data_IF_138171693078
#
_entry.id   IF_138171693078
#
_cell.length_a   1.000
_cell.length_b   1.000
_cell.length_c   1.000
_cell.angle_alpha   90.00
_cell.angle_beta   90.00
_cell.angle_gamma   90.00
#
_symmetry.space_group_name_H-M   'P 1'
#
loop_
_entity.id
_entity.type
_entity.pdbx_description
1 polymer ?
#
# COMPACT_ATOMS: atom_id res chain seq x y z
N UNK A 1 8.32 10.07 -14.53
CA UNK A 1 7.00 10.84 -14.57
C UNK A 1 7.42 11.77 -13.51
N UNK A 2 6.39 13.27 -13.84
CA UNK A 2 6.87 14.32 -12.93
C UNK A 2 5.18 14.44 -12.33
N UNK A 3 4.97 14.84 -11.26
CA UNK A 3 3.69 15.25 -10.62
C UNK A 3 4.20 16.89 -10.17
N UNK A 4 2.65 17.34 -10.41
CA UNK A 4 2.77 18.78 -10.07
C UNK A 4 1.45 19.03 -9.00
N UNK A 5 2.02 19.21 -7.69
CA UNK A 5 1.15 19.36 -6.30
C UNK A 5 0.95 20.33 -5.61
N UNK A 6 0.24 20.55 -4.85
CA UNK A 6 0.29 22.04 -4.08
C UNK A 6 1.00 21.22 -2.69
N UNK A 7 1.86 22.14 -2.38
CA UNK A 7 2.56 21.69 -1.20
C UNK A 7 1.80 21.49 0.41
N UNK A 8 0.86 22.39 0.19
CA UNK A 8 0.09 22.35 1.38
C UNK A 8 -0.68 21.01 1.67
N UNK A 9 -1.25 20.61 0.40
CA UNK A 9 -1.65 19.34 0.83
C UNK A 9 -0.69 17.72 0.56
N UNK A 10 0.56 18.04 -0.03
CA UNK A 10 1.32 16.97 0.56
C UNK A 10 1.57 17.11 2.12
N UNK A 11 2.30 18.54 2.41
CA UNK A 11 2.37 18.87 3.63
C UNK A 11 1.49 18.09 4.94
N UNK A 12 0.32 18.92 4.63
CA UNK A 12 -0.92 17.88 5.57
C UNK A 12 -0.84 16.77 5.47
N UNK A 13 -0.78 15.82 4.53
CA UNK A 13 -1.21 14.53 4.58
C UNK A 13 0.14 14.10 5.25
N UNK A 14 1.52 14.23 5.31
CA UNK A 14 2.72 13.45 5.74
C UNK A 14 3.78 14.70 6.04
N UNK A 15 3.90 14.03 7.29
CA UNK A 15 5.22 14.42 7.93
C UNK A 15 6.71 14.32 7.37
N UNK A 16 6.48 13.40 6.56
CA UNK A 16 7.91 13.35 5.50
C UNK A 16 7.84 14.86 4.20
N UNK A 17 6.74 14.95 3.85
CA UNK A 17 6.95 15.82 2.86
C UNK A 17 7.07 17.38 3.60
N UNK A 18 6.24 17.53 5.13
CA UNK A 18 6.34 18.69 5.48
C UNK A 18 7.90 18.85 6.16
N UNK A 19 8.45 17.72 6.47
CA UNK A 19 9.48 18.11 6.73
C UNK A 19 10.91 18.45 5.52
N UNK A 20 10.35 17.51 4.49
CA UNK A 20 11.19 18.04 3.14
C UNK A 20 11.32 19.34 2.66
N UNK A 21 9.85 19.41 2.24
CA UNK A 21 9.68 20.76 1.40
C UNK A 21 9.47 22.00 2.65
N UNK A 22 9.59 21.69 4.22
CA UNK A 22 9.85 23.08 5.00
C UNK A 22 11.37 22.99 5.64
N UNK A 23 11.83 22.10 5.51
CA UNK A 23 13.09 21.80 6.17
C UNK A 23 14.50 22.84 5.59
N UNK A 24 16.04 22.46 5.74
CA UNK A 24 17.19 22.87 5.17
C UNK A 24 17.86 22.09 4.18
N UNK A 25 17.05 21.08 3.52
CA UNK A 25 17.58 19.90 2.53
C UNK A 25 17.61 20.58 1.47
N UNK A 26 17.70 20.37 0.17
CA UNK A 26 17.90 20.34 -0.58
C UNK A 26 16.52 20.54 -1.32
N UNK A 27 15.35 19.55 -0.86
CA UNK A 27 14.17 20.05 -1.46
C UNK A 27 13.66 20.89 -1.00
N UNK A 28 14.03 21.39 0.21
CA UNK A 28 13.25 22.70 0.74
C UNK A 28 13.51 23.86 -0.01
N UNK A 29 14.64 23.68 -0.75
CA UNK A 29 15.06 25.03 -1.78
C UNK A 29 14.29 24.67 -3.07
N UNK A 30 14.80 23.62 -3.88
CA UNK A 30 14.02 23.58 -4.55
C UNK A 30 12.58 22.86 -5.15
N UNK A 31 11.89 22.55 -4.04
CA UNK A 31 10.57 22.41 -3.94
C UNK A 31 10.28 20.97 -4.74
N UNK A 32 11.65 20.20 -5.34
CA UNK A 32 11.35 18.82 -5.52
C UNK A 32 11.61 17.55 -4.92
N UNK A 33 10.88 16.44 -4.49
CA UNK A 33 11.42 15.48 -3.77
C UNK A 33 11.22 14.33 -5.08
N UNK A 34 12.36 13.63 -5.15
CA UNK A 34 12.20 12.58 -5.63
C UNK A 34 12.22 11.23 -5.02
N UNK A 35 11.24 10.21 -6.11
CA UNK A 35 10.36 9.44 -5.31
C UNK A 35 11.01 7.91 -6.65
N UNK A 36 12.52 7.78 -6.63
CA UNK A 36 12.79 7.08 -7.70
C UNK A 36 12.56 5.17 -7.74
N UNK A 37 12.46 5.00 -6.58
CA UNK A 37 12.37 3.57 -6.12
C UNK A 37 10.73 3.04 -6.37
N UNK A 38 9.56 3.59 -6.72
CA UNK A 38 8.11 4.09 -6.40
C UNK A 38 7.77 4.42 -7.83
N UNK A 39 6.73 2.96 -7.47
CA UNK A 39 5.95 3.17 -9.13
C UNK A 39 4.76 4.10 -9.44
N UNK A 40 5.22 4.59 -10.50
CA UNK A 40 4.42 6.32 -10.58
C UNK A 40 2.94 5.73 -10.62
N UNK A 41 2.36 4.61 -11.18
CA UNK A 41 0.88 4.01 -10.64
C UNK A 41 0.43 4.27 -9.16
N UNK A 42 1.06 4.10 -8.33
CA UNK A 42 0.94 3.91 -7.04
C UNK A 42 1.31 5.54 -6.51
N UNK A 43 2.12 6.27 -6.87
CA UNK A 43 2.50 7.56 -6.57
C UNK A 43 1.02 8.53 -7.30
N UNK A 44 0.52 7.95 -8.91
CA UNK A 44 -0.48 8.59 -9.39
C UNK A 44 -1.80 8.43 -8.21
N UNK A 45 -2.14 7.21 -7.78
CA UNK A 45 -3.03 6.87 -6.44
C UNK A 45 -3.23 7.72 -5.62
N UNK A 46 -1.80 7.97 -4.75
CA UNK A 46 -1.87 8.88 -3.89
C UNK A 46 -1.89 9.82 -4.34
N UNK A 47 -1.56 10.50 -5.44
CA UNK A 47 -1.80 12.13 -5.90
C UNK A 47 -3.58 12.58 -5.58
N UNK A 48 -3.85 11.57 -6.58
CA UNK A 48 -5.40 11.69 -6.50
C UNK A 48 -6.04 11.88 -5.40
N UNK A 49 -5.94 10.70 -4.44
CA UNK A 49 -6.08 10.52 -2.50
C UNK A 49 -6.00 12.00 -2.06
N UNK A 50 -4.63 12.67 -2.47
CA UNK A 50 -4.79 13.95 -1.69
C UNK A 50 -5.39 15.41 -2.13
N UNK A 51 -5.95 14.62 -3.41
CA UNK A 51 -7.42 15.85 -4.19
C UNK A 51 -8.64 15.43 -3.88
N UNK A 52 -8.95 13.83 -3.82
CA UNK A 52 -10.34 13.66 -3.34
C UNK A 52 -10.37 13.29 -2.01
N UNK A 53 -9.44 12.71 -1.84
CA UNK A 53 -9.58 11.99 0.03
C UNK A 53 -10.11 10.58 -0.14
N UNK A 54 -9.98 9.80 -1.63
CA UNK A 54 -10.34 8.77 -1.64
C UNK A 54 -9.77 8.06 -2.54
N UNK A 55 -9.48 6.62 -2.81
CA UNK A 55 -8.27 5.99 -3.08
C UNK A 55 -9.01 5.03 -4.22
N UNK A 56 -10.74 4.76 -4.11
CA UNK A 56 -11.31 3.71 -4.71
C UNK A 56 -11.86 4.15 -6.00
N UNK A 57 -11.53 5.84 -6.50
CA UNK A 57 -12.04 5.71 -7.66
C UNK A 57 -10.91 5.88 -8.67
N UNK A 58 -9.53 6.03 -7.98
CA UNK A 58 -8.63 6.18 -9.68
C UNK A 58 -8.27 4.54 -9.64
N UNK A 59 -8.15 3.53 -9.18
CA UNK A 59 -7.88 2.97 -9.91
C UNK A 59 -8.78 1.97 -10.83
N UNK A 60 -10.12 2.62 -10.35
CA UNK A 60 -11.53 2.33 -11.31
C UNK A 60 -11.39 2.91 -12.64
N UNK A 61 -10.74 4.33 -12.51
CA UNK A 61 -10.34 5.20 -13.84
C UNK A 61 -9.16 4.51 -14.93
N UNK A 62 -8.13 3.40 -14.59
CA UNK A 62 -7.01 2.74 -14.97
C UNK A 62 -7.89 1.65 -15.98
N UNK A 63 -9.32 1.22 -15.76
CA UNK A 63 -10.00 0.13 -16.57
C UNK A 63 -10.04 -1.21 -16.10
N UNK A 64 -9.31 -1.12 -14.28
CA UNK A 64 -9.28 -2.00 -13.83
C UNK A 64 -10.24 -2.98 -13.10
N UNK A 65 -11.46 -2.07 -13.23
CA UNK A 65 -12.48 -2.54 -11.92
C UNK A 65 -12.63 -2.22 -10.21
N UNK A 66 -11.38 -1.59 -10.06
CA UNK A 66 -11.37 -1.20 -9.02
C UNK A 66 -9.54 -1.21 -8.42
N UNK A 67 -8.91 -1.14 -7.35
CA UNK A 67 -7.64 -1.52 -7.30
C UNK A 67 -7.72 -3.46 -6.75
N UNK A 68 -6.53 -3.49 -7.70
CA UNK A 68 -5.99 -5.01 -7.13
C UNK A 68 -5.59 -4.97 -5.49
N UNK A 69 -5.39 -5.85 -4.65
CA UNK A 69 -5.49 -5.81 -3.28
C UNK A 69 -3.85 -6.19 -3.50
N UNK A 70 -3.24 -6.19 -4.15
CA UNK A 70 -1.90 -5.77 -4.79
C UNK A 70 -0.71 -4.33 -4.16
N UNK A 71 -2.00 -3.72 -5.15
CA UNK A 71 -2.15 -2.56 -5.66
C UNK A 71 -2.29 -1.68 -3.91
N UNK A 72 -3.20 -1.87 -3.01
CA UNK A 72 -3.67 -1.51 -2.05
C UNK A 72 -2.41 -1.78 -0.91
N UNK A 73 -1.50 -3.25 -1.26
CA UNK A 73 -0.36 -3.36 -0.85
C UNK A 73 0.37 -2.67 -0.59
N UNK A 74 0.98 -2.29 -2.05
CA UNK A 74 1.93 -1.01 -2.30
C UNK A 74 1.82 0.42 -2.13
N UNK A 75 0.56 0.25 -1.94
CA UNK A 75 0.14 2.02 -1.62
C UNK A 75 0.21 1.71 -0.01
N UNK A 76 -0.11 0.94 0.59
CA UNK A 76 0.33 0.95 2.13
C UNK A 76 1.45 1.03 2.20
N UNK A 77 2.33 0.13 1.56
CA UNK A 77 3.83 0.53 1.89
C UNK A 77 4.29 1.53 1.72
N UNK A 78 3.89 2.51 0.61
CA UNK A 78 4.59 3.47 0.45
C UNK A 78 3.64 4.68 1.09
N UNK A 79 2.72 4.49 2.02
CA UNK A 79 2.31 5.28 3.21
C UNK A 79 2.97 5.34 4.13
N UNK A 80 3.36 4.29 4.40
CA UNK A 80 4.45 3.82 5.97
C UNK A 80 5.46 4.60 5.54
N UNK A 81 6.09 4.73 4.61
CA UNK A 81 7.81 5.00 3.84
C UNK A 81 7.40 6.44 3.96
N UNK A 82 6.07 7.47 3.39
CA UNK A 82 6.15 8.87 4.08
C UNK A 82 5.35 9.24 4.69
N UNK A 83 5.22 8.22 6.19
CA UNK A 83 4.60 8.54 7.45
C UNK A 83 3.26 9.08 7.20
N UNK A 84 2.20 8.57 5.95
CA UNK A 84 1.14 9.28 5.77
C UNK A 84 -0.27 8.19 6.01
N UNK A 85 -0.37 8.15 7.45
CA UNK A 85 -1.06 7.57 8.35
C UNK A 85 -2.64 7.00 8.37
N UNK A 86 -3.41 8.39 7.56
CA UNK A 86 -4.47 8.15 6.99
C UNK A 86 -4.96 7.55 5.73
N UNK A 87 -3.58 7.47 4.88
CA UNK A 87 -3.25 6.92 3.08
C UNK A 87 -3.47 5.79 3.71
N UNK A 88 -2.15 4.88 4.90
CA UNK A 88 -2.68 3.73 5.10
C UNK A 88 -3.54 3.27 5.68
N UNK A 89 -4.38 3.85 6.79
CA UNK A 89 -5.78 3.15 7.39
C UNK A 89 -6.58 3.13 5.76
N UNK A 90 -6.87 3.96 5.11
CA UNK A 90 -7.48 3.99 4.03
C UNK A 90 -7.62 2.73 2.79
N UNK A 91 -5.80 2.55 2.22
CA UNK A 91 -5.51 1.17 2.09
C UNK A 91 -5.78 0.12 2.29
N UNK A 92 -5.68 -0.31 3.84
CA UNK A 92 -5.67 -1.29 4.51
C UNK A 92 -7.05 -1.58 4.75
N UNK A 93 -8.42 -0.24 5.28
CA UNK A 93 -9.79 -0.64 4.59
C UNK A 93 -10.25 -1.71 3.74
N UNK A 94 -9.47 -0.70 2.53
CA UNK A 94 -10.35 -1.34 1.23
C UNK A 94 -9.22 -2.54 0.49
N UNK A 95 -7.98 -3.00 1.05
CA UNK A 95 -7.75 -3.89 1.05
C UNK A 95 -8.45 -5.39 1.65
N UNK A 96 -8.56 -5.15 3.08
CA UNK A 96 -9.60 -6.05 3.90
C UNK A 96 -10.97 -5.86 3.67
N UNK A 97 -11.58 -5.19 2.99
CA UNK A 97 -12.97 -5.15 1.75
C UNK A 97 -12.81 -6.14 0.59
N UNK A 98 -11.50 -5.94 -0.34
CA UNK A 98 -11.66 -6.66 -1.40
C UNK A 98 -11.02 -7.98 -1.22
N UNK A 99 -10.48 -8.54 -0.11
CA UNK A 99 -10.38 -9.95 0.24
C UNK A 99 -11.69 -10.94 0.98
N UNK A 100 -12.45 -9.68 1.53
CA UNK A 100 -13.93 -10.06 2.05
C UNK A 100 -14.82 -10.68 1.20
N UNK A 101 -15.79 -11.72 0.95
CA UNK A 101 -16.63 -11.93 -0.34
C UNK A 101 -17.74 -11.29 0.47
N UNK A 102 -19.11 -11.88 -0.74
CA UNK A 102 -20.39 -11.10 -0.20
C UNK A 102 -21.25 -11.61 0.68
N UNK A 103 -20.95 -12.77 1.74
CA UNK A 103 -21.34 -13.79 2.58
C UNK A 103 -20.35 -13.15 3.88
N UNK A 104 -19.26 -12.68 4.09
CA UNK A 104 -18.16 -11.94 4.49
C UNK A 104 -17.26 -13.00 4.81
N UNK A 105 -16.79 -14.15 3.65
CA UNK A 105 -15.64 -15.03 3.90
C UNK A 105 -14.27 -14.90 3.53
N UNK A 106 -13.27 -15.07 3.19
CA UNK A 106 -12.46 -14.89 2.57
C UNK A 106 -12.65 -14.87 1.20
N UNK A 107 -12.21 -13.98 0.71
CA UNK A 107 -11.59 -13.89 -0.96
C UNK A 107 -10.88 -15.33 -0.80
N UNK A 108 -10.73 -15.76 -2.26
CA UNK A 108 -9.49 -16.77 -2.48
C UNK A 108 -8.41 -16.29 -3.18
N UNK A 109 -7.56 -16.04 -2.41
CA UNK A 109 -5.63 -15.70 -2.94
C UNK A 109 -5.33 -17.06 -3.86
N UNK A 110 -5.40 -16.54 -5.10
CA UNK A 110 -4.92 -17.64 -5.86
C UNK A 110 -3.14 -17.45 -5.24
N UNK A 111 -2.63 -18.39 -4.50
CA UNK A 111 -1.32 -18.11 -4.01
C UNK A 111 -0.87 -19.34 -5.36
N UNK A 112 -1.33 -19.88 -6.19
CA UNK A 112 -0.08 -20.46 -7.12
C UNK A 112 0.26 -19.53 -8.26
N UNK A 113 -0.70 -18.06 -8.26
CA UNK A 113 0.11 -16.89 -9.23
C UNK A 113 1.14 -16.28 -8.67
N UNK A 114 2.59 -16.28 -9.68
CA UNK A 114 3.88 -16.01 -9.07
C UNK A 114 3.81 -14.31 -8.98
N UNK A 115 2.80 -13.94 -9.46
CA UNK A 115 2.85 -12.19 -9.06
C UNK A 115 2.26 -12.48 -7.83
N UNK A 116 1.38 -13.05 -7.25
CA UNK A 116 0.54 -12.80 -5.94
C UNK A 116 2.07 -13.51 -4.71
N UNK A 117 2.76 -14.21 -5.13
CA UNK A 117 3.65 -14.78 -4.54
C UNK A 117 4.88 -13.35 -4.39
N UNK A 118 5.39 -12.76 -5.63
CA UNK A 118 5.84 -11.66 -5.77
C UNK A 118 5.69 -10.46 -4.83
N UNK A 119 4.55 -10.25 -4.64
CA UNK A 119 3.88 -9.45 -3.98
C UNK A 119 3.72 -9.15 -2.43
N UNK A 120 3.79 -10.78 -2.14
CA UNK A 120 4.02 -11.01 -0.64
C UNK A 120 5.50 -11.39 -0.55
N UNK A 121 6.39 -11.23 -1.22
CA UNK A 121 7.93 -11.20 -0.62
C UNK A 121 8.16 -9.45 -0.35
N UNK A 122 7.38 -8.61 -1.36
CA UNK A 122 7.86 -7.47 -1.52
C UNK A 122 7.23 -6.91 -0.31
N UNK A 123 5.85 -7.53 0.38
CA UNK A 123 5.39 -6.71 1.25
C UNK A 123 6.57 -7.53 2.82
N UNK A 124 6.91 -8.42 2.84
CA UNK A 124 8.01 -9.07 3.56
C UNK A 124 9.39 -8.50 3.23
N UNK A 125 9.89 -7.58 2.73
CA UNK A 125 11.01 -6.94 2.62
C UNK A 125 10.99 -5.77 2.62
N UNK A 126 9.59 -4.81 2.91
CA UNK A 126 9.66 -3.70 2.94
C UNK A 126 8.88 -2.93 3.98
N UNK A 127 8.35 -4.25 5.14
CA UNK A 127 7.47 -3.84 6.41
C UNK A 127 8.16 -4.51 7.68
N UNK A 128 7.90 -3.93 8.50
CA UNK A 128 8.57 -4.70 10.01
C UNK A 128 8.01 -5.79 10.40
N UNK A 129 8.58 -6.55 11.10
CA UNK A 129 8.05 -8.24 11.84
C UNK A 129 6.83 -7.83 11.78
N UNK A 130 6.00 -6.98 12.73
CA UNK A 130 4.62 -6.21 13.61
C UNK A 130 3.84 -5.60 12.53
N UNK A 131 4.45 -5.76 11.40
CA UNK A 131 3.43 -4.70 10.56
C UNK A 131 2.31 -5.68 10.62
N UNK A 132 0.56 -4.28 10.78
CA UNK A 132 -0.19 -4.50 10.28
C UNK A 132 -0.74 -5.60 9.46
N UNK A 133 0.02 -4.74 8.11
CA UNK A 133 -0.13 -5.54 6.78
C UNK A 133 0.65 -7.19 7.01
N UNK A 134 1.18 -7.37 7.36
CA UNK A 134 1.54 -8.70 7.75
C UNK A 134 0.48 -9.50 7.92
N UNK A 135 0.08 -9.04 9.56
CA UNK A 135 -0.80 -9.33 10.17
C UNK A 135 -2.23 -10.00 9.50
N UNK A 136 -2.69 -8.93 8.18
CA UNK A 136 -4.04 -8.77 7.40
C UNK A 136 -3.81 -9.77 6.64
N UNK A 137 -2.47 -10.02 6.08
CA UNK A 137 -2.30 -11.26 5.18
C UNK A 137 -2.31 -12.22 5.48
N UNK A 138 -1.66 -12.27 6.69
CA UNK A 138 -1.82 -14.42 6.90
C UNK A 138 -2.96 -14.03 8.19
N UNK A 139 -3.93 -13.72 8.20
CA UNK A 139 -5.09 -14.18 8.96
C UNK A 139 -6.18 -14.14 7.21
N UNK A 140 -6.09 -13.67 6.50
CA UNK A 140 -6.43 -14.01 4.96
C UNK A 140 -6.02 -15.25 4.51
N UNK A 141 -5.34 -16.06 4.72
CA UNK A 141 -4.36 -16.95 3.87
C UNK A 141 -5.25 -18.30 5.15
N UNK A 142 -5.40 -17.87 6.70
CA UNK A 142 -6.13 -18.79 7.43
C UNK A 142 -7.41 -18.65 7.28
N UNK A 143 -7.83 -18.22 7.07
CA UNK A 143 -9.38 -17.85 6.96
C UNK A 143 -9.57 -18.93 5.50
N UNK A 144 -8.77 -18.42 4.33
CA UNK A 144 -9.14 -19.90 3.40
C UNK A 144 -8.60 -21.14 3.21
N UNK A 145 -7.85 -21.33 4.26
CA UNK A 145 -7.42 -22.84 4.42
C UNK A 145 -8.09 -23.18 5.32
N UNK A 146 -9.23 -22.78 6.39
CA UNK A 146 -9.94 -23.39 7.41
C UNK A 146 -9.08 -23.82 8.40
N UNK A 147 -8.14 -22.33 9.34
CA UNK A 147 -7.56 -22.81 10.62
C UNK A 147 -6.41 -23.71 11.28
N UNK A 148 -6.48 -24.58 10.31
CA UNK A 148 -5.86 -26.15 11.17
C UNK A 148 -4.50 -26.57 10.51
N UNK A 149 -4.41 -25.57 9.13
CA UNK A 149 -3.06 -26.69 8.13
C UNK A 149 -2.08 -25.32 8.08
N UNK A 150 -1.34 -24.95 9.16
CA UNK A 150 0.22 -23.79 8.94
C UNK A 150 1.40 -25.09 7.97
N UNK A 151 1.56 -24.54 7.01
CA UNK A 151 3.01 -25.54 6.49
C UNK A 151 3.87 -24.48 6.94
N UNK A 152 4.85 -25.02 8.20
CA UNK A 152 5.39 -24.29 9.07
C UNK A 152 7.07 -24.06 8.19
N UNK A 153 6.97 -23.57 7.24
CA UNK A 153 8.28 -23.50 6.19
C UNK A 153 7.86 -22.82 5.38
N UNK A 154 6.42 -21.91 5.14
CA UNK A 154 6.59 -21.65 3.76
C UNK A 154 6.41 -20.00 3.91
N UNK A 155 6.85 -19.48 5.12
CA UNK A 155 6.77 -17.83 5.31
C UNK A 155 7.89 -17.08 6.42
N UNK A 156 8.54 -18.11 6.49
CA UNK A 156 10.07 -17.11 7.28
C UNK A 156 10.61 -16.50 6.31
N UNK A 157 11.01 -15.52 6.76
CA UNK A 157 12.30 -14.51 6.17
C UNK A 157 13.61 -15.12 5.64
N UNK A 158 14.05 -15.42 4.59
CA UNK A 158 15.14 -16.00 4.36
C UNK A 158 16.30 -14.81 4.88
N UNK A 159 17.03 -15.92 5.75
CA UNK A 159 18.14 -14.83 6.84
C UNK A 159 19.19 -14.50 5.37
#
# INVERSE_FOLDING_TARGET
TTFHIHQALLCSASPFFSRALNGRFREGTTKTVNLLDDDPRIVAAFVAWLYTGQVFGMFGMFGCGGPAWIDLCQLWIFGDRIAARRLQNEAMQLFLNSIRDKNGDAARFDFSNERHAQAIDEIYENTAPDSPLREAIVDAFMRQKGSKDLPSNMWLPKE
#
